data_IF_362653553148
#
_entry.id   IF_362653553148
#
_cell.length_a   1.000
_cell.length_b   1.000
_cell.length_c   1.000
_cell.angle_alpha   90.00
_cell.angle_beta   90.00
_cell.angle_gamma   90.00
#
_symmetry.space_group_name_H-M   'P 1'
#
loop_
_entity.id
_entity.type
_entity.pdbx_description
1 polymer ?
#
# COMPACT_ATOMS: atom_id res chain seq x y z
N UNK A 1 -18.85 -11.04 18.76
CA UNK A 1 -17.71 -10.69 17.35
C UNK A 1 -18.32 -9.83 16.55
N UNK A 2 -17.41 -8.40 16.60
CA UNK A 2 -18.93 -7.62 15.98
C UNK A 2 -19.51 -7.76 14.56
N UNK A 3 -20.58 -7.56 14.74
CA UNK A 3 -21.80 -7.84 13.38
C UNK A 3 -20.73 -7.61 12.05
N UNK A 4 -19.86 -8.37 11.11
CA UNK A 4 -19.02 -7.99 10.07
C UNK A 4 -20.30 -7.79 8.69
N UNK A 5 -20.72 -6.71 8.44
CA UNK A 5 -21.77 -6.22 7.68
C UNK A 5 -21.18 -6.21 6.22
N UNK A 6 -21.43 -7.60 5.44
CA UNK A 6 -21.29 -7.89 3.87
C UNK A 6 -21.51 -6.59 3.25
N UNK A 7 -20.85 -6.08 2.49
CA UNK A 7 -21.04 -4.97 1.49
C UNK A 7 -20.64 -5.92 0.27
N UNK A 8 -21.73 -5.37 -0.84
CA UNK A 8 -21.39 -5.68 -2.09
C UNK A 8 -20.66 -5.27 -3.38
N UNK A 9 -19.29 -5.55 -3.67
CA UNK A 9 -18.71 -4.79 -4.58
C UNK A 9 -18.52 -5.53 -6.21
N UNK A 10 -19.24 -4.44 -7.12
CA UNK A 10 -19.32 -5.38 -8.40
C UNK A 10 -17.81 -4.87 -9.44
N UNK A 11 -17.64 -6.16 -9.60
CA UNK A 11 -16.02 -6.74 -10.82
C UNK A 11 -16.31 -6.86 -12.11
N UNK A 12 -15.39 -6.84 -12.87
CA UNK A 12 -15.73 -8.09 -14.02
C UNK A 12 -15.44 -8.66 -13.65
N UNK A 13 -15.87 -10.09 -14.53
CA UNK A 13 -15.92 -11.26 -14.15
C UNK A 13 -14.36 -12.17 -14.52
N UNK A 14 -13.92 -11.69 -15.45
CA UNK A 14 -12.57 -12.44 -15.84
C UNK A 14 -11.73 -11.52 -14.29
N UNK A 15 -11.85 -10.92 -13.84
CA UNK A 15 -11.38 -10.34 -12.48
C UNK A 15 -11.18 -11.22 -11.37
N UNK A 16 -12.86 -11.54 -11.28
CA UNK A 16 -13.80 -12.19 -9.84
C UNK A 16 -12.61 -13.51 -10.20
N UNK A 17 -12.40 -14.56 -11.77
CA UNK A 17 -12.07 -15.48 -12.08
C UNK A 17 -10.70 -15.29 -11.38
N UNK A 18 -10.12 -14.44 -12.19
CA UNK A 18 -8.39 -14.74 -11.29
C UNK A 18 -8.47 -14.17 -9.88
N UNK A 19 -9.23 -13.50 -9.17
CA UNK A 19 -9.02 -13.75 -7.58
C UNK A 19 -9.46 -14.71 -7.08
N UNK A 20 -10.38 -16.06 -7.86
CA UNK A 20 -10.31 -16.80 -7.09
C UNK A 20 -9.24 -18.10 -7.44
N UNK A 21 -8.65 -18.04 -8.62
CA UNK A 21 -7.43 -18.86 -8.59
C UNK A 21 -6.51 -18.19 -7.78
N UNK A 22 -6.14 -16.88 -7.42
CA UNK A 22 -4.76 -16.46 -6.52
C UNK A 22 -5.50 -16.88 -5.15
N UNK A 23 -6.72 -16.52 -4.68
CA UNK A 23 -7.19 -17.09 -3.38
C UNK A 23 -6.76 -18.29 -2.64
N UNK A 24 -6.96 -19.70 -4.16
CA UNK A 24 -6.97 -20.66 -4.05
C UNK A 24 -5.17 -21.66 -3.94
N UNK A 25 -4.44 -20.40 -4.26
CA UNK A 25 -3.17 -20.44 -4.80
C UNK A 25 -2.66 -20.30 -2.64
N UNK A 26 -3.13 -18.72 -2.27
CA UNK A 26 -2.88 -18.67 -0.87
C UNK A 26 -3.86 -19.22 0.23
N UNK A 27 -4.36 -20.14 -0.37
CA UNK A 27 -5.09 -21.19 0.62
C UNK A 27 -6.28 -20.30 1.34
N UNK A 28 -6.64 -19.43 0.95
CA UNK A 28 -7.41 -18.22 1.74
C UNK A 28 -8.65 -18.23 0.63
N UNK A 29 -10.04 -17.55 1.12
CA UNK A 29 -11.34 -17.48 0.75
C UNK A 29 -10.63 -16.16 -0.11
N UNK A 30 -11.53 -15.72 -1.15
CA UNK A 30 -11.61 -14.54 -1.99
C UNK A 30 -11.57 -13.18 -0.98
N UNK A 31 -12.66 -13.02 -0.29
CA UNK A 31 -12.77 -12.56 0.73
C UNK A 31 -11.73 -12.29 1.64
N UNK A 32 -11.05 -13.16 2.23
CA UNK A 32 -9.77 -13.65 3.07
C UNK A 32 -8.31 -12.39 2.82
N UNK A 33 -8.74 -13.17 1.05
CA UNK A 33 -7.15 -12.59 0.12
C UNK A 33 -8.09 -10.48 -0.20
N UNK A 34 -9.12 -10.16 -0.44
CA UNK A 34 -9.07 -9.02 -0.37
C UNK A 34 -8.79 -8.34 0.78
N UNK A 35 -8.86 -9.07 1.75
CA UNK A 35 -8.92 -8.25 3.51
C UNK A 35 -7.17 -8.07 3.68
N UNK A 36 -6.57 -9.43 2.76
CA UNK A 36 -5.12 -9.01 3.29
C UNK A 36 -4.53 -7.76 2.19
N UNK A 37 -5.27 -7.67 0.66
CA UNK A 37 -4.65 -6.66 0.16
C UNK A 37 -5.24 -5.34 0.74
N UNK A 38 -6.47 -5.34 1.21
CA UNK A 38 -6.65 -4.02 1.97
C UNK A 38 -5.90 -3.51 2.81
N UNK A 39 -5.28 -4.58 3.91
CA UNK A 39 -4.39 -4.64 4.74
C UNK A 39 -3.01 -3.97 4.63
N UNK A 40 -2.62 -4.90 3.60
CA UNK A 40 -1.29 -4.16 2.76
C UNK A 40 -0.57 -3.00 2.35
N UNK A 41 -2.21 -2.12 1.92
CA UNK A 41 -1.97 -1.06 1.00
C UNK A 41 -2.58 0.18 2.19
N UNK A 42 -1.40 1.18 2.40
CA UNK A 42 -1.93 2.37 3.09
C UNK A 42 -2.61 2.83 2.33
N UNK A 43 -3.88 3.36 2.73
CA UNK A 43 -4.37 4.90 1.73
C UNK A 43 -3.77 6.12 2.14
N UNK A 44 -4.01 7.25 1.28
CA UNK A 44 -2.90 8.70 1.30
C UNK A 44 -3.18 8.97 2.89
N UNK A 45 -4.17 9.02 3.56
CA UNK A 45 -4.59 9.01 4.53
C UNK A 45 -3.76 8.48 5.74
N UNK A 46 -4.17 6.99 5.57
CA UNK A 46 -3.27 6.42 6.89
C UNK A 46 -1.57 5.99 6.64
N UNK A 47 -1.16 6.59 5.45
CA UNK A 47 0.38 7.11 5.27
C UNK A 47 0.93 8.37 5.99
N UNK A 48 0.01 9.28 5.81
CA UNK A 48 0.14 10.27 6.21
C UNK A 48 0.04 10.35 7.85
N UNK A 49 -0.88 9.85 8.37
CA UNK A 49 -0.86 9.57 9.39
C UNK A 49 0.34 9.02 10.29
N UNK A 50 0.64 8.16 9.86
CA UNK A 50 2.13 7.21 9.96
C UNK A 50 2.89 8.01 9.90
N UNK A 51 3.21 8.69 8.79
CA UNK A 51 4.79 10.06 9.01
C UNK A 51 4.33 10.87 9.80
N UNK A 52 3.04 11.24 10.54
CA UNK A 52 2.96 12.52 11.81
C UNK A 52 3.09 11.09 12.90
N UNK A 53 3.28 10.09 13.08
CA UNK A 53 3.32 9.01 14.38
C UNK A 53 4.82 9.17 14.53
N UNK A 54 5.74 8.44 13.34
CA UNK A 54 6.85 8.58 12.74
C UNK A 54 7.60 10.04 12.82
N UNK A 55 7.32 10.88 13.51
CA UNK A 55 7.71 12.20 12.99
C UNK A 55 7.68 12.93 14.62
N UNK A 56 6.74 12.68 15.39
CA UNK A 56 6.30 12.41 16.85
C UNK A 56 7.31 11.47 17.65
N UNK A 57 7.51 10.40 16.88
CA UNK A 57 8.29 9.66 17.89
C UNK A 57 9.62 9.61 17.82
N UNK A 58 10.41 10.56 16.43
CA UNK A 58 11.66 10.47 16.44
C UNK A 58 12.05 12.19 16.75
N UNK A 59 10.88 13.35 17.54
CA UNK A 59 10.90 13.92 18.03
C UNK A 59 11.20 15.34 16.77
N UNK A 60 10.70 15.24 15.27
CA UNK A 60 10.62 15.91 14.10
C UNK A 60 9.51 16.35 14.23
N UNK A 61 9.20 17.59 13.97
CA UNK A 61 8.03 18.50 14.12
C UNK A 61 7.34 18.28 11.87
N UNK A 62 6.32 17.29 12.57
CA UNK A 62 5.93 17.13 10.80
C UNK A 62 5.16 18.43 10.25
N UNK A 63 5.92 19.05 9.39
CA UNK A 63 5.55 20.05 8.61
C UNK A 63 5.23 19.49 6.67
N UNK A 64 4.32 20.37 6.28
CA UNK A 64 4.02 20.46 5.01
C UNK A 64 5.68 20.73 4.03
N UNK A 65 6.78 21.19 4.53
CA UNK A 65 8.16 21.21 4.45
C UNK A 65 8.60 20.35 4.61
N UNK A 66 8.64 20.02 5.38
CA UNK A 66 9.74 18.64 6.11
C UNK A 66 8.62 17.26 5.27
N UNK A 67 7.76 17.42 4.87
CA UNK A 67 6.96 16.08 3.71
C UNK A 67 7.44 16.26 2.55
N UNK A 68 7.12 17.72 1.95
CA UNK A 68 8.17 17.87 0.57
C UNK A 68 9.49 17.80 0.54
N UNK A 69 10.30 18.12 1.79
CA UNK A 69 11.56 17.61 1.44
C UNK A 69 11.84 16.22 1.39
N UNK A 70 11.08 15.27 2.11
CA UNK A 70 11.39 13.82 1.85
C UNK A 70 10.80 12.99 0.83
N UNK A 71 9.84 13.93 0.59
CA UNK A 71 9.39 13.03 -0.80
C UNK A 71 10.13 13.65 -1.88
N UNK A 72 11.13 14.51 -1.98
CA UNK A 72 12.39 15.12 -2.78
C UNK A 72 13.23 13.88 -2.84
N UNK A 73 13.53 13.93 -1.69
CA UNK A 73 15.18 12.93 -1.64
C UNK A 73 14.71 11.16 -1.84
N UNK A 74 13.20 11.17 -1.55
CA UNK A 74 12.91 9.79 -2.16
C UNK A 74 12.62 9.75 -3.48
N UNK A 75 12.49 10.56 -4.09
CA UNK A 75 12.65 10.93 -5.33
C UNK A 75 13.45 10.77 -6.28
N UNK A 76 14.77 11.24 -5.39
CA UNK A 76 16.46 11.16 -6.18
C UNK A 76 16.88 9.63 -5.43
N UNK A 77 16.49 9.29 -5.41
CA UNK A 77 17.19 7.77 -4.72
C UNK A 77 16.44 6.87 -5.20
N UNK A 78 14.89 6.83 -6.08
CA UNK A 78 14.19 6.30 -7.04
C UNK A 78 15.11 6.13 -8.15
N UNK A 79 15.28 7.89 -8.37
CA UNK A 79 15.94 7.53 -9.95
C UNK A 79 17.52 7.40 -10.24
N UNK A 80 18.02 7.07 -8.87
CA UNK A 80 19.44 6.45 -8.37
C UNK A 80 19.20 5.21 -8.95
N UNK A 81 18.41 4.14 -8.16
CA UNK A 81 18.18 2.82 -8.85
C UNK A 81 17.92 2.80 -10.01
N UNK A 82 17.41 3.51 -11.07
CA UNK A 82 16.49 3.33 -12.07
C UNK A 82 18.07 3.05 -12.58
N UNK A 83 18.44 3.91 -12.57
CA UNK A 83 19.67 4.52 -13.08
C UNK A 83 21.04 3.40 -13.72
N UNK A 84 20.64 2.60 -12.32
CA UNK A 84 21.79 1.73 -11.83
C UNK A 84 21.23 -0.22 -12.19
N UNK A 85 20.33 -0.08 -12.83
CA UNK A 85 19.02 -1.34 -13.12
C UNK A 85 19.09 -1.02 -14.36
N UNK A 86 19.60 -0.05 -15.39
CA UNK A 86 19.89 0.06 -16.92
C UNK A 86 20.91 -0.60 -17.27
N UNK A 87 21.71 -1.67 -17.23
CA UNK A 87 22.81 -2.28 -17.41
C UNK A 87 22.67 -3.77 -17.38
N UNK A 88 22.45 -4.96 -18.05
CA UNK A 88 22.52 -5.70 -18.31
C UNK A 88 21.70 -6.04 -20.08
N UNK A 89 22.91 -6.01 -21.29
CA UNK A 89 22.57 -6.65 -22.06
C UNK A 89 22.40 -8.06 -22.31
#
# INVERSE_FOLDING_TARGET
MADQKWTSIKTKEAVAARLRVLAAEHGTTMDGLLEQMAFRELTEEEREQRARDAAQELGVEYTPEVRAQGTDAWAKIRAHRASRGGRAA
#
